data_IF_569771068141
#
_entry.id   IF_569771068141
#
_cell.length_a   1.000
_cell.length_b   1.000
_cell.length_c   1.000
_cell.angle_alpha   90.00
_cell.angle_beta   90.00
_cell.angle_gamma   90.00
#
_symmetry.space_group_name_H-M   'P 1'
#
loop_
_entity.id
_entity.type
_entity.pdbx_description
1 polymer ?
#
# COMPACT_ATOMS: atom_id res chain seq x y z
N UNK A 1 -1.15 -21.23 50.73
CA UNK A 1 -0.07 -20.69 49.76
C UNK A 1 -0.51 -20.77 48.36
N UNK A 2 -1.63 -20.18 48.03
CA UNK A 2 -2.51 -20.45 46.77
C UNK A 2 -1.77 -19.38 45.50
N UNK A 3 -1.20 -20.22 44.63
CA UNK A 3 -0.54 -18.85 43.40
C UNK A 3 -1.44 -18.75 42.51
N UNK A 4 -2.10 -17.83 41.91
CA UNK A 4 -2.84 -16.98 41.05
C UNK A 4 -2.74 -17.16 39.97
N UNK A 5 -2.45 -18.35 39.33
CA UNK A 5 -2.34 -18.30 37.75
C UNK A 5 -3.87 -17.85 37.10
N UNK A 6 -3.90 -16.44 36.68
CA UNK A 6 -4.60 -15.84 35.45
C UNK A 6 -5.19 -16.98 34.33
N UNK A 7 -6.14 -17.60 34.58
CA UNK A 7 -6.61 -18.61 33.31
C UNK A 7 -7.36 -17.62 32.19
N UNK A 8 -6.51 -17.47 31.01
CA UNK A 8 -7.52 -17.24 29.97
C UNK A 8 -8.08 -17.79 28.93
N UNK A 9 -9.16 -18.11 30.21
CA UNK A 9 -10.61 -18.81 29.57
C UNK A 9 -11.18 -17.65 29.57
N UNK A 10 -11.24 -17.22 28.12
CA UNK A 10 -12.87 -16.12 27.69
C UNK A 10 -12.82 -16.18 25.98
N UNK A 11 -11.28 -16.64 25.57
CA UNK A 11 -11.88 -15.98 24.34
C UNK A 11 -12.28 -17.10 23.24
N UNK A 12 -13.12 -18.09 23.44
CA UNK A 12 -13.79 -18.90 22.60
C UNK A 12 -14.60 -19.13 22.62
N UNK A 13 -15.55 -18.30 22.83
CA UNK A 13 -17.29 -18.01 23.67
C UNK A 13 -17.73 -16.98 22.49
N UNK A 14 -16.87 -15.89 22.52
CA UNK A 14 -17.45 -14.67 21.68
C UNK A 14 -16.91 -14.47 20.34
N UNK A 15 -16.60 -15.59 19.56
CA UNK A 15 -15.56 -15.76 18.49
C UNK A 15 -16.96 -15.43 17.45
N UNK A 16 -18.07 -16.22 17.13
CA UNK A 16 -19.30 -15.99 16.40
C UNK A 16 -19.99 -14.46 16.59
N UNK A 17 -19.77 -13.75 18.02
CA UNK A 17 -20.10 -12.50 17.78
C UNK A 17 -19.11 -11.48 17.41
N UNK A 18 -18.01 -11.86 17.57
CA UNK A 18 -16.93 -11.10 16.94
C UNK A 18 -16.97 -11.08 15.41
N UNK A 19 -16.93 -12.15 15.26
CA UNK A 19 -17.29 -12.26 13.48
C UNK A 19 -17.98 -11.73 12.87
N UNK A 20 -18.96 -11.77 13.40
CA UNK A 20 -20.62 -11.30 13.08
C UNK A 20 -20.32 -9.52 12.62
N UNK A 21 -20.15 -9.28 13.64
CA UNK A 21 -19.47 -7.71 13.89
C UNK A 21 -18.83 -7.68 13.06
N UNK A 22 -17.48 -8.00 12.75
CA UNK A 22 -16.48 -7.48 11.95
C UNK A 22 -16.77 -7.83 10.39
N UNK A 23 -17.67 -8.90 10.17
CA UNK A 23 -18.04 -9.90 8.76
C UNK A 23 -19.28 -8.39 8.32
N UNK A 24 -19.83 -7.77 9.08
CA UNK A 24 -20.64 -6.77 8.17
C UNK A 24 -20.32 -5.20 8.94
N UNK A 25 -19.04 -4.91 8.77
CA UNK A 25 -18.46 -3.91 9.03
C UNK A 25 -17.74 -3.87 7.49
N UNK A 26 -17.82 -3.32 6.30
CA UNK A 26 -17.66 -3.33 5.07
C UNK A 26 -16.52 -2.03 4.61
N UNK A 27 -15.62 -1.94 5.44
CA UNK A 27 -15.05 -0.58 5.13
C UNK A 27 -13.30 -1.16 3.65
N UNK A 28 -13.08 0.00 3.07
CA UNK A 28 -11.88 -0.29 2.27
C UNK A 28 -10.52 -1.08 2.77
N UNK A 29 -10.65 -1.08 3.60
CA UNK A 29 -9.27 -2.24 4.48
C UNK A 29 -9.80 -3.54 5.23
N UNK A 30 -9.88 -4.42 5.34
CA UNK A 30 -9.79 -5.39 6.87
C UNK A 30 -9.17 -5.83 7.58
N UNK A 31 -8.87 -5.72 8.89
CA UNK A 31 -8.13 -6.62 9.74
C UNK A 31 -8.48 -7.64 9.80
N UNK A 32 -8.03 -8.90 9.38
CA UNK A 32 -8.11 -10.23 9.79
C UNK A 32 -7.75 -11.06 11.11
N UNK A 33 -8.44 -10.92 12.11
CA UNK A 33 -7.39 -12.39 13.30
C UNK A 33 -7.42 -13.70 12.71
N UNK A 34 -5.81 -14.20 13.24
CA UNK A 34 -5.83 -15.69 13.25
C UNK A 34 -6.80 -16.59 13.69
N UNK A 35 -7.43 -17.37 12.67
CA UNK A 35 -8.28 -18.60 12.92
C UNK A 35 -7.69 -19.04 14.38
N UNK A 36 -8.65 -19.95 15.00
CA UNK A 36 -8.16 -20.83 15.94
C UNK A 36 -7.98 -21.95 15.80
N UNK A 37 -6.83 -22.54 16.32
CA UNK A 37 -6.34 -24.18 15.47
C UNK A 37 -5.84 -23.73 14.39
N UNK A 38 -5.04 -22.83 13.82
CA UNK A 38 -4.50 -22.79 12.37
C UNK A 38 -3.28 -21.79 12.46
N UNK A 39 -2.17 -22.53 11.47
CA UNK A 39 -1.21 -21.74 11.42
C UNK A 39 -1.30 -20.24 10.63
N UNK A 40 -2.03 -20.36 10.28
CA UNK A 40 -2.48 -18.83 9.52
C UNK A 40 -2.40 -17.21 10.29
N UNK A 41 -1.58 -16.53 10.26
CA UNK A 41 -0.72 -15.45 10.84
C UNK A 41 -2.24 -14.50 10.70
N UNK A 42 -1.66 -12.98 11.54
CA UNK A 42 -2.74 -11.76 11.13
C UNK A 42 -2.60 -11.48 9.57
N UNK A 43 -4.13 -11.43 8.80
CA UNK A 43 -4.14 -10.79 7.44
C UNK A 43 -4.69 -9.50 7.45
N UNK A 44 -4.44 -8.78 6.27
CA UNK A 44 -4.86 -7.42 5.99
C UNK A 44 -5.24 -8.10 4.59
N UNK A 45 -6.88 -7.30 4.44
CA UNK A 45 -7.99 -8.06 3.42
C UNK A 45 -7.81 -6.10 2.51
N UNK A 46 -7.48 -6.30 1.45
CA UNK A 46 -7.61 -5.06 0.30
C UNK A 46 -8.66 -4.80 -0.31
N UNK A 47 -9.64 -3.98 -0.18
CA UNK A 47 -10.97 -3.66 -0.92
C UNK A 47 -11.64 -3.27 -1.92
N UNK A 48 -10.97 -2.23 -2.18
CA UNK A 48 -11.02 -0.67 -2.93
C UNK A 48 -10.99 -1.74 -4.61
N UNK A 49 -10.08 -2.01 -5.02
CA UNK A 49 -10.41 -2.70 -6.53
C UNK A 49 -11.27 -3.02 -7.27
N UNK A 50 -11.91 -2.22 -8.01
CA UNK A 50 -13.04 -2.58 -9.21
C UNK A 50 -12.23 -4.23 -10.23
N UNK A 51 -13.17 -4.69 -10.36
CA UNK A 51 -13.64 -5.80 -10.90
C UNK A 51 -12.84 -5.10 -12.61
N UNK A 52 -12.29 -5.58 -12.76
CA UNK A 52 -12.44 -5.64 -14.89
C UNK A 52 -11.94 -6.49 -15.50
N UNK A 53 -12.58 -6.09 -16.88
CA UNK A 53 -13.41 -7.35 -17.79
C UNK A 53 -12.52 -8.73 -17.95
N UNK A 54 -11.40 -8.24 -18.48
CA UNK A 54 -10.15 -9.35 -18.41
C UNK A 54 -9.66 -9.70 -17.12
N UNK A 55 -9.21 -11.41 -17.47
CA UNK A 55 -8.01 -11.87 -16.45
C UNK A 55 -6.89 -11.55 -16.42
N UNK A 56 -6.24 -10.45 -17.55
CA UNK A 56 -5.33 -9.94 -17.33
C UNK A 56 -5.04 -9.15 -16.37
N UNK A 57 -6.13 -7.85 -16.76
CA UNK A 57 -6.55 -7.01 -16.24
C UNK A 57 -6.52 -6.79 -14.74
N UNK A 58 -7.26 -7.65 -14.23
CA UNK A 58 -6.94 -8.39 -12.82
C UNK A 58 -6.04 -8.85 -12.14
N UNK A 59 -5.24 -9.48 -12.82
CA UNK A 59 -4.00 -10.50 -12.36
C UNK A 59 -2.58 -9.29 -12.40
N UNK A 60 -2.81 -8.58 -13.35
CA UNK A 60 -1.56 -7.23 -12.98
C UNK A 60 -2.54 -6.19 -11.81
N UNK A 61 -3.75 -5.77 -10.95
CA UNK A 61 -3.42 -5.21 -10.33
C UNK A 61 -3.34 -6.29 -8.94
N UNK A 62 -4.24 -7.64 -8.80
CA UNK A 62 -3.57 -8.14 -7.61
C UNK A 62 -2.00 -8.20 -7.45
N UNK A 63 -1.33 -8.81 -8.81
CA UNK A 63 0.06 -8.68 -8.71
C UNK A 63 0.88 -7.40 -7.96
N UNK A 64 0.54 -6.27 -8.85
CA UNK A 64 0.66 -5.07 -8.40
C UNK A 64 0.79 -4.72 -6.57
N UNK A 65 -0.53 -5.16 -6.15
CA UNK A 65 -0.69 -4.80 -4.67
C UNK A 65 0.31 -5.59 -3.88
N UNK A 66 0.27 -7.14 -4.43
CA UNK A 66 1.41 -7.69 -3.52
C UNK A 66 2.48 -7.71 -3.82
N UNK A 67 3.39 -7.04 -4.90
CA UNK A 67 4.31 -6.72 -5.15
C UNK A 67 4.77 -5.55 -4.64
N UNK A 68 3.74 -4.16 -4.30
CA UNK A 68 3.76 -3.01 -3.67
C UNK A 68 4.01 -3.39 -2.24
N UNK A 69 3.49 -4.09 -1.38
CA UNK A 69 3.19 -4.57 -0.02
C UNK A 69 4.43 -5.41 0.81
N UNK A 70 4.95 -6.06 -0.17
CA UNK A 70 6.74 -6.54 0.00
C UNK A 70 7.79 -5.58 -0.15
N UNK A 71 7.54 -4.75 -1.63
CA UNK A 71 8.52 -3.24 -1.33
C UNK A 71 8.26 -2.32 0.37
N UNK A 72 7.30 -2.38 0.65
CA UNK A 72 6.99 -1.37 1.71
C UNK A 72 7.50 -1.54 3.19
N UNK A 73 6.73 -3.51 2.99
CA UNK A 73 8.10 -3.99 4.31
C UNK A 73 9.45 -4.39 4.26
N UNK A 74 10.03 -4.16 2.95
CA UNK A 74 11.27 -4.84 2.66
C UNK A 74 11.85 -3.40 2.83
N UNK A 75 11.50 -2.08 2.63
CA UNK A 75 11.59 -0.97 2.35
C UNK A 75 11.87 -0.12 3.92
N UNK A 76 10.81 -0.45 4.78
CA UNK A 76 10.46 -0.23 6.32
C UNK A 76 9.81 1.36 5.66
N UNK A 77 8.95 1.29 4.23
CA UNK A 77 8.29 2.55 3.48
C UNK A 77 6.94 3.40 4.52
N UNK A 78 6.95 4.47 4.67
CA UNK A 78 5.87 5.19 5.58
C UNK A 78 5.03 5.88 4.52
N UNK A 79 3.74 5.54 4.50
CA UNK A 79 2.50 6.22 3.48
C UNK A 79 1.82 6.82 4.62
N UNK A 80 1.94 6.63 6.15
CA UNK A 80 0.84 7.36 6.74
C UNK A 80 0.53 8.96 6.18
N UNK A 81 -0.86 9.47 6.45
CA UNK A 81 -1.08 10.60 6.09
C UNK A 81 -2.48 10.63 7.02
N UNK A 82 -3.07 11.79 7.55
CA UNK A 82 -4.54 12.36 8.43
C UNK A 82 -5.49 11.35 7.80
N UNK A 83 -6.16 10.84 8.45
CA UNK A 83 -7.34 9.78 8.04
C UNK A 83 -8.46 10.85 7.10
N UNK A 84 -8.96 11.80 7.41
CA UNK A 84 -9.48 13.11 7.11
C UNK A 84 -9.06 13.46 5.65
N UNK A 85 -7.75 13.09 5.29
CA UNK A 85 -7.29 13.41 3.90
C UNK A 85 -7.95 11.97 3.21
N UNK A 86 -7.56 10.92 3.58
CA UNK A 86 -8.05 9.61 3.41
C UNK A 86 -9.87 9.32 2.64
N UNK A 87 -10.30 9.90 3.74
CA UNK A 87 -11.67 10.18 3.42
C UNK A 87 -12.36 11.52 2.12
N UNK A 88 -11.13 12.69 1.77
CA UNK A 88 -11.25 13.61 1.16
C UNK A 88 -10.49 12.63 0.07
N UNK A 89 -9.63 11.93 -0.46
CA UNK A 89 -9.22 11.36 -1.42
C UNK A 89 -10.44 9.82 -1.86
N UNK A 90 -10.92 9.55 -1.18
CA UNK A 90 -11.98 8.78 -1.35
C UNK A 90 -13.12 9.40 -1.96
N UNK A 91 -13.77 10.88 -1.77
CA UNK A 91 -14.51 11.46 -2.18
C UNK A 91 -14.11 12.22 -3.74
N UNK A 92 -12.84 12.36 -3.57
CA UNK A 92 -12.35 12.61 -4.86
C UNK A 92 -12.25 11.36 -6.04
N UNK A 93 -12.04 10.40 -5.45
CA UNK A 93 -11.60 8.83 -6.55
C UNK A 93 -13.94 8.60 -7.47
N UNK A 94 -14.79 9.21 -6.50
CA UNK A 94 -15.68 8.74 -7.09
C UNK A 94 -15.93 9.86 -8.47
N UNK A 95 -15.22 10.89 -8.59
CA UNK A 95 -15.67 11.66 -9.80
C UNK A 95 -15.08 11.38 -10.98
N UNK A 96 -15.77 11.53 -12.18
CA UNK A 96 -15.86 11.22 -13.21
C UNK A 96 -14.32 11.62 -13.59
N UNK A 97 -13.74 10.96 -14.72
CA UNK A 97 -12.44 11.38 -15.11
C UNK A 97 -11.31 11.40 -14.07
N UNK A 98 -11.27 11.13 -12.67
CA UNK A 98 -10.71 11.36 -11.63
C UNK A 98 -8.88 11.20 -11.68
N UNK A 99 -8.95 10.32 -12.66
CA UNK A 99 -7.67 9.96 -13.03
C UNK A 99 -6.76 10.54 -13.63
N UNK A 100 -7.47 11.36 -14.40
CA UNK A 100 -6.79 12.63 -15.38
C UNK A 100 -7.13 13.61 -14.85
N UNK A 101 -7.83 14.14 -13.91
CA UNK A 101 -8.19 15.54 -13.89
C UNK A 101 -8.07 15.86 -12.44
N UNK A 102 -8.15 14.92 -11.17
CA UNK A 102 -8.00 15.33 -10.06
C UNK A 102 -6.70 15.05 -9.30
N UNK A 103 -6.91 15.95 -8.39
CA UNK A 103 -5.29 15.14 -7.21
C UNK A 103 -5.44 14.62 -6.07
N UNK A 104 -4.82 14.12 -5.85
CA UNK A 104 -4.80 12.94 -4.57
C UNK A 104 -4.19 13.42 -3.24
N UNK A 105 -4.42 13.53 -2.02
CA UNK A 105 -3.31 13.79 -1.19
C UNK A 105 -2.33 12.74 -0.94
N UNK A 106 -1.37 12.78 -0.85
CA UNK A 106 -0.70 11.88 -0.63
C UNK A 106 0.92 12.29 -0.24
N UNK A 107 2.01 10.91 0.67
CA UNK A 107 2.94 11.34 1.48
C UNK A 107 3.97 12.03 0.82
N UNK A 108 4.67 13.23 1.07
CA UNK A 108 5.50 13.27 0.24
C UNK A 108 7.03 12.74 0.13
N UNK A 109 7.78 12.47 1.48
CA UNK A 109 8.39 11.08 2.14
C UNK A 109 8.11 10.03 2.28
N UNK A 110 8.26 9.37 1.46
CA UNK A 110 7.85 7.63 1.86
C UNK A 110 8.89 6.73 2.73
N UNK A 111 9.98 7.66 2.52
CA UNK A 111 11.24 6.61 3.29
C UNK A 111 11.14 7.21 5.21
N UNK A 112 11.91 6.20 5.90
CA UNK A 112 12.04 6.15 7.12
C UNK A 112 13.41 6.16 7.56
N UNK A 113 14.25 6.39 8.80
CA UNK A 113 15.82 6.15 9.21
C UNK A 113 15.87 4.91 9.07
N UNK A 114 14.84 4.09 9.06
CA UNK A 114 15.13 2.96 8.49
C UNK A 114 15.19 2.24 7.19
N UNK A 115 15.23 2.85 6.54
CA UNK A 115 15.03 2.37 4.80
C UNK A 115 16.50 2.06 4.18
N UNK A 116 16.72 1.23 3.65
CA UNK A 116 17.99 0.94 3.17
C UNK A 116 18.43 2.44 2.61
N UNK A 117 19.78 2.33 2.39
CA UNK A 117 20.74 3.85 2.34
C UNK A 117 20.51 3.29 0.72
N UNK A 118 20.87 2.71 -0.23
CA UNK A 118 20.48 2.41 -1.73
C UNK A 118 19.15 2.55 -2.07
N UNK A 119 18.59 2.65 -1.50
CA UNK A 119 17.06 3.13 -1.66
C UNK A 119 16.72 4.49 -1.43
N UNK A 120 17.19 5.11 -0.17
CA UNK A 120 16.98 6.64 -0.09
C UNK A 120 18.15 7.63 -0.82
N UNK A 121 19.13 6.88 -1.47
CA UNK A 121 19.69 7.38 -2.62
C UNK A 121 19.02 7.80 -4.02
N UNK A 122 18.49 6.99 -4.10
CA UNK A 122 17.54 7.42 -5.56
C UNK A 122 16.58 8.80 -5.47
N UNK A 123 16.60 9.40 -4.36
CA UNK A 123 15.63 10.28 -4.03
C UNK A 123 16.64 11.77 -4.11
N UNK A 124 18.37 11.26 -3.99
CA UNK A 124 19.75 12.28 -4.02
C UNK A 124 19.83 12.59 -4.94
N UNK A 125 19.00 13.88 -5.88
CA UNK A 125 19.13 14.66 -6.94
C UNK A 125 19.51 15.78 -5.77
N UNK A 126 19.93 15.61 -4.86
CA UNK A 126 20.30 16.95 -3.75
C UNK A 126 19.84 18.07 -3.43
N UNK A 127 18.65 17.68 -2.89
CA UNK A 127 17.78 18.45 -2.34
C UNK A 127 16.72 18.64 -1.07
N UNK A 128 16.87 17.49 -0.38
CA UNK A 128 15.59 17.04 0.22
C UNK A 128 16.71 16.39 1.57
N UNK A 129 17.23 17.20 2.06
CA UNK A 129 18.15 16.93 3.57
C UNK A 129 16.88 16.16 4.96
N UNK A 130 17.21 14.92 5.14
CA UNK A 130 16.42 14.12 6.03
C UNK A 130 15.83 15.30 7.30
N UNK A 131 15.01 16.13 6.77
CA UNK A 131 14.19 17.29 7.92
C UNK A 131 13.79 16.73 8.74
N UNK A 132 14.08 16.71 9.94
CA UNK A 132 13.69 16.19 11.80
C UNK A 132 11.98 17.19 11.40
N UNK A 133 10.73 16.06 11.26
CA UNK A 133 10.00 16.31 10.96
C UNK A 133 9.30 17.12 12.19
N UNK A 134 8.79 18.94 11.53
CA UNK A 134 8.00 19.87 11.83
C UNK A 134 6.90 19.74 11.05
N UNK A 135 5.72 20.10 11.50
CA UNK A 135 4.54 19.69 11.25
C UNK A 135 3.97 18.65 10.30
N UNK A 136 2.80 18.36 10.69
CA UNK A 136 2.16 17.18 10.40
C UNK A 136 1.33 17.74 8.92
N UNK A 137 1.26 18.81 8.58
CA UNK A 137 0.86 19.37 7.31
C UNK A 137 1.94 19.46 6.13
N UNK A 138 3.13 19.52 6.56
CA UNK A 138 4.21 19.77 5.82
C UNK A 138 4.47 17.97 5.00
N UNK A 139 4.48 16.82 5.51
CA UNK A 139 4.04 15.16 5.62
C UNK A 139 3.81 14.99 3.86
N UNK A 140 2.65 15.51 4.05
CA UNK A 140 2.20 15.08 2.71
C UNK A 140 1.27 16.16 1.32
N UNK A 141 1.16 16.04 0.38
CA UNK A 141 0.99 16.99 -1.09
C UNK A 141 -0.17 16.40 -1.26
N UNK A 142 -0.73 17.04 -2.81
CA UNK A 142 -1.35 16.87 -3.81
C UNK A 142 -0.71 16.42 -4.97
N UNK A 143 -1.11 15.29 -5.27
CA UNK A 143 -0.50 14.12 -6.57
C UNK A 143 -1.14 14.42 -7.60
N UNK A 144 -0.86 14.01 -8.90
CA UNK A 144 -1.72 13.54 -9.74
C UNK A 144 -1.86 11.80 -9.62
N UNK A 145 -2.59 11.21 -10.34
CA UNK A 145 -2.12 9.59 -10.69
C UNK A 145 -1.05 9.15 -10.78
N UNK A 146 -1.00 10.08 -12.54
CA UNK A 146 0.28 10.07 -12.62
C UNK A 146 1.57 9.85 -11.76
N UNK A 147 1.81 10.90 -11.35
CA UNK A 147 3.01 11.31 -10.28
C UNK A 147 3.30 10.20 -9.09
N UNK A 148 2.03 9.96 -8.62
CA UNK A 148 1.96 8.76 -7.32
C UNK A 148 2.19 7.64 -8.33
N UNK A 149 1.99 7.03 -9.22
CA UNK A 149 2.53 5.72 -9.93
C UNK A 149 3.72 5.44 -10.45
N UNK A 150 3.86 6.65 -11.45
CA UNK A 150 5.16 7.00 -12.13
C UNK A 150 6.40 7.39 -11.85
N UNK A 151 5.84 8.13 -10.76
CA UNK A 151 6.41 9.59 -10.34
C UNK A 151 6.85 10.93 -10.91
N UNK A 152 7.54 11.32 -10.14
CA UNK A 152 7.65 12.71 -10.47
C UNK A 152 9.50 13.08 -9.45
N UNK A 153 9.86 14.44 -10.21
CA UNK A 153 11.12 15.17 -9.67
C UNK A 153 11.03 14.73 -8.51
N UNK A 154 10.02 15.05 -7.72
CA UNK A 154 10.18 15.24 -5.72
C UNK A 154 9.57 14.12 -5.30
N UNK A 155 8.80 12.56 -6.08
CA UNK A 155 8.68 11.39 -5.65
C UNK A 155 8.67 10.38 -6.58
N UNK A 156 9.27 9.10 -5.67
CA UNK A 156 9.98 8.28 -6.74
C UNK A 156 8.99 7.18 -7.77
N UNK A 157 7.71 7.69 -6.88
CA UNK A 157 6.79 6.62 -7.99
C UNK A 157 6.80 5.11 -7.11
N UNK A 158 5.53 4.90 -7.03
CA UNK A 158 4.84 3.39 -6.61
C UNK A 158 5.63 2.41 -7.55
N UNK A 159 5.75 2.36 -9.16
CA UNK A 159 5.77 1.40 -9.92
C UNK A 159 7.49 1.58 -10.14
N UNK A 160 8.52 2.48 -10.08
CA UNK A 160 9.42 2.36 -9.51
C UNK A 160 10.15 1.70 -8.76
N UNK A 161 9.37 2.18 -7.42
CA UNK A 161 9.33 1.38 -6.00
C UNK A 161 9.22 -0.27 -5.98
N UNK A 162 8.46 -0.57 -6.65
CA UNK A 162 8.16 -2.27 -6.91
C UNK A 162 9.37 -2.57 -8.22
N UNK A 163 9.94 -1.70 -9.21
CA UNK A 163 10.71 -2.36 -10.06
C UNK A 163 12.14 -2.54 -9.36
N UNK A 164 12.78 -1.78 -8.63
CA UNK A 164 13.74 -1.96 -7.78
C UNK A 164 13.63 -3.20 -6.56
N UNK A 165 12.31 -2.87 -6.23
CA UNK A 165 12.03 -4.38 -5.48
C UNK A 165 12.34 -5.91 -6.43
N UNK A 166 11.57 -5.76 -7.65
CA UNK A 166 11.70 -6.71 -8.25
C UNK A 166 13.52 -7.14 -8.82
N UNK A 167 14.38 -6.08 -8.70
CA UNK A 167 15.71 -6.36 -8.92
C UNK A 167 16.50 -6.84 -7.78
N UNK A 168 15.89 -6.51 -6.81
CA UNK A 168 16.48 -7.32 -5.64
C UNK A 168 16.15 -8.76 -5.24
N UNK A 169 14.91 -9.58 -6.10
CA UNK A 169 14.57 -10.65 -5.60
C UNK A 169 14.96 -11.57 -7.15
N UNK A 170 15.65 -12.64 -7.27
CA UNK A 170 15.96 -13.44 -7.80
C UNK A 170 14.66 -13.94 -8.85
N UNK A 171 14.51 -13.86 -9.59
CA UNK A 171 12.83 -14.00 -10.32
C UNK A 171 13.48 -14.30 -11.90
N UNK A 172 12.75 -15.58 -12.29
CA UNK A 172 13.01 -15.95 -13.66
C UNK A 172 13.00 -14.80 -15.03
N UNK A 173 12.95 -15.08 -16.13
CA UNK A 173 13.53 -14.06 -16.99
C UNK A 173 11.96 -14.10 -17.67
N UNK A 174 10.76 -15.14 -17.93
CA UNK A 174 9.73 -15.02 -18.51
C UNK A 174 8.66 -14.65 -17.25
N UNK A 175 8.63 -14.77 -15.62
CA UNK A 175 7.90 -14.15 -14.98
C UNK A 175 7.91 -12.91 -14.51
N UNK A 176 9.70 -12.27 -15.33
CA UNK A 176 10.26 -10.88 -14.80
C UNK A 176 9.06 -10.23 -16.15
N UNK A 177 9.44 -10.58 -17.62
CA UNK A 177 8.42 -9.86 -18.55
C UNK A 177 7.08 -9.96 -18.22
N UNK A 178 6.49 -10.73 -17.71
CA UNK A 178 4.61 -10.75 -17.43
C UNK A 178 4.84 -9.90 -16.46
N UNK A 179 5.46 -9.80 -15.57
CA UNK A 179 5.10 -8.51 -14.39
C UNK A 179 5.35 -7.63 -15.05
N UNK A 180 6.64 -7.05 -15.99
CA UNK A 180 6.78 -6.08 -16.50
C UNK A 180 6.01 -5.22 -17.78
N UNK A 181 5.35 -6.29 -18.37
CA UNK A 181 3.75 -6.04 -18.62
C UNK A 181 2.63 -5.82 -17.88
N UNK A 182 2.36 -6.71 -17.03
CA UNK A 182 1.42 -5.98 -15.49
C UNK A 182 1.89 -4.41 -15.46
N UNK A 183 3.18 -4.09 -15.40
CA UNK A 183 3.33 -2.42 -14.61
C UNK A 183 3.26 -1.60 -15.69
N UNK A 184 3.56 -2.62 -17.28
CA UNK A 184 3.50 -1.47 -18.22
C UNK A 184 1.91 -0.63 -18.57
N UNK A 185 0.97 -1.93 -18.23
CA UNK A 185 -0.54 -1.72 -18.30
C UNK A 185 -0.63 -0.37 -17.01
N UNK A 186 -0.15 -0.46 -15.89
CA UNK A 186 -0.90 0.30 -14.74
C UNK A 186 -0.38 1.45 -14.87
N UNK A 187 1.25 1.39 -15.11
CA UNK A 187 1.40 3.18 -15.89
C UNK A 187 1.17 3.85 -17.18
N UNK A 188 0.73 2.85 -17.94
CA UNK A 188 -0.37 3.55 -18.75
C UNK A 188 -1.62 4.20 -18.65
N UNK A 189 -2.72 3.14 -17.88
CA UNK A 189 -3.55 4.07 -17.03
C UNK A 189 -3.44 5.21 -16.40
N UNK A 190 -2.60 4.90 -15.47
CA UNK A 190 -2.10 6.09 -14.60
C UNK A 190 -1.80 7.47 -14.93
N UNK A 191 -0.97 7.52 -16.44
CA UNK A 191 -0.78 8.58 -16.75
C UNK A 191 -2.03 9.07 -17.92
N UNK A 192 -2.88 8.21 -18.40
CA UNK A 192 -4.17 8.40 -18.96
C UNK A 192 -3.79 7.92 -20.87
N UNK A 193 -2.86 7.03 -20.82
CA UNK A 193 -2.57 6.52 -22.19
C UNK A 193 -3.38 5.22 -22.51
#
# INVERSE_FOLDING_TARGET
MSENEPRLYGLSQDKPFLVNIQSTNWQTMRFKPPPPNSSIGWRVEFRPMEVQLSSFENAAYVTFIVLLTRAVLSYGLNFVIPISKVDENMRTAHKRDAVNKDMFYFRKDVFTDCSPADVAKCMASGKCERIKCSNIQDEYTQMTMNEIFNGSDDFPGLIPLVKQYLNSVDIDIDTSCTIQNYLKLISKRASGE
#
